data_IF_199217091161
#
_entry.id   IF_199217091161
#
_cell.length_a   1.000
_cell.length_b   1.000
_cell.length_c   1.000
_cell.angle_alpha   90.00
_cell.angle_beta   90.00
_cell.angle_gamma   90.00
#
_symmetry.space_group_name_H-M   'P 1'
#
loop_
_entity.id
_entity.type
_entity.pdbx_description
1 polymer ?
#
# COMPACT_ATOMS: atom_id res chain seq x y z
N UNK A 1 -6.37 -8.38 0.02
CA UNK A 1 -7.48 -7.94 -0.46
C UNK A 1 -8.64 -7.56 0.82
N UNK A 2 -9.37 -8.76 1.02
CA UNK A 2 -10.25 -8.89 1.92
C UNK A 2 -10.24 -7.47 3.40
N UNK A 3 -9.29 -7.14 3.91
CA UNK A 3 -8.98 -6.36 4.58
C UNK A 3 -9.08 -4.66 4.29
N UNK A 4 -8.74 -4.48 2.64
CA UNK A 4 -8.94 -3.38 2.22
C UNK A 4 -10.67 -2.96 1.70
N UNK A 5 -11.31 -4.30 1.65
CA UNK A 5 -12.30 -4.20 1.00
C UNK A 5 -13.75 -3.74 2.25
N UNK A 6 -13.38 -4.22 3.35
CA UNK A 6 -14.11 -4.25 4.59
C UNK A 6 -13.74 -2.59 5.27
N UNK A 7 -12.39 -2.24 5.25
CA UNK A 7 -12.06 -1.06 5.75
C UNK A 7 -12.73 -0.10 4.47
N UNK A 8 -12.53 0.23 3.68
CA UNK A 8 -13.27 0.84 2.64
C UNK A 8 -14.98 1.37 2.46
N UNK A 9 -15.76 -0.27 3.13
CA UNK A 9 -16.96 0.12 3.30
C UNK A 9 -17.26 0.67 4.67
N UNK A 10 -16.61 0.43 5.76
CA UNK A 10 -16.51 0.90 7.18
C UNK A 10 -16.15 2.56 6.99
N UNK A 11 -15.10 2.80 6.32
CA UNK A 11 -14.33 4.26 6.12
C UNK A 11 -15.74 5.09 5.31
N UNK A 12 -16.46 4.30 4.53
CA UNK A 12 -17.22 5.10 4.07
C UNK A 12 -18.49 5.51 4.62
N UNK A 13 -19.06 4.38 6.16
CA UNK A 13 -20.03 4.57 6.77
C UNK A 13 -19.43 5.49 7.64
N UNK A 14 -17.71 5.76 8.19
CA UNK A 14 -17.55 6.67 9.24
C UNK A 14 -17.62 7.85 8.86
N UNK A 15 -17.40 7.91 8.15
CA UNK A 15 -17.39 9.78 7.13
C UNK A 15 -19.10 10.39 7.67
N UNK A 16 -20.32 9.58 7.94
CA UNK A 16 -21.45 10.34 8.29
C UNK A 16 -21.62 10.42 9.64
N UNK A 17 -20.34 9.44 10.58
CA UNK A 17 -20.14 10.16 12.42
C UNK A 17 -18.63 11.15 12.45
N UNK A 18 -17.80 11.10 11.37
CA UNK A 18 -16.64 11.63 11.60
C UNK A 18 -16.39 12.73 10.92
N UNK A 19 -15.48 13.22 10.91
CA UNK A 19 -14.47 14.08 9.73
C UNK A 19 -13.88 13.72 8.89
N UNK A 20 -13.52 13.90 7.79
CA UNK A 20 -12.43 13.13 6.80
C UNK A 20 -11.14 13.17 7.51
N UNK A 21 -10.80 14.10 8.01
CA UNK A 21 -9.69 14.31 8.40
C UNK A 21 -9.48 13.30 9.75
N UNK A 22 -9.92 13.37 10.71
CA UNK A 22 -9.98 12.55 11.62
C UNK A 22 -9.84 11.33 11.38
N UNK A 23 -11.02 10.53 10.18
CA UNK A 23 -10.68 9.23 9.96
C UNK A 23 -9.45 9.30 8.65
N UNK A 24 -8.67 9.84 8.21
CA UNK A 24 -7.55 9.48 7.86
C UNK A 24 -6.35 9.78 8.25
N UNK A 25 -6.37 10.60 9.56
CA UNK A 25 -5.70 10.53 10.60
C UNK A 25 -5.23 8.99 11.32
N UNK A 26 -6.66 8.62 11.40
CA UNK A 26 -6.63 7.01 12.10
C UNK A 26 -5.62 5.70 11.04
N UNK A 27 -6.55 6.11 9.56
CA UNK A 27 -5.93 5.29 8.43
C UNK A 27 -4.29 5.80 8.50
N UNK A 28 -3.88 6.34 8.73
CA UNK A 28 -2.38 6.66 8.21
C UNK A 28 -1.50 6.21 9.43
N UNK A 29 -1.84 6.46 10.61
CA UNK A 29 -1.46 5.65 11.56
C UNK A 29 -1.25 4.11 11.68
N UNK A 30 -2.68 4.11 11.42
CA UNK A 30 -2.53 2.14 10.85
C UNK A 30 -1.90 2.01 9.69
N UNK A 31 -1.66 2.64 8.55
CA UNK A 31 -0.26 2.58 7.46
C UNK A 31 1.02 2.51 7.98
N UNK A 32 1.43 3.43 8.75
CA UNK A 32 2.63 3.33 9.15
C UNK A 32 2.84 2.27 10.19
N UNK A 33 2.04 2.35 11.17
CA UNK A 33 2.36 0.83 12.28
C UNK A 33 1.94 -0.30 11.46
N UNK A 34 1.19 -0.47 10.40
CA UNK A 34 1.33 -2.00 9.33
C UNK A 34 2.71 -2.09 8.94
N UNK A 35 3.47 -0.86 8.09
CA UNK A 35 4.85 -0.58 7.78
C UNK A 35 5.76 -1.47 8.41
N UNK A 36 5.64 -0.94 9.55
CA UNK A 36 6.80 -0.64 10.85
C UNK A 36 6.80 -2.20 11.17
N UNK A 37 5.22 -2.93 11.36
CA UNK A 37 5.14 -3.79 11.91
C UNK A 37 6.01 -5.20 10.46
N UNK A 38 5.52 -4.82 9.19
CA UNK A 38 6.19 -5.07 8.22
C UNK A 38 7.60 -5.25 8.24
N UNK A 39 8.41 -4.20 8.01
CA UNK A 39 9.47 -3.96 8.42
C UNK A 39 10.67 -5.05 9.25
N UNK A 40 9.82 -5.64 10.36
CA UNK A 40 9.86 -6.40 11.21
C UNK A 40 10.16 -7.81 11.04
N UNK A 41 9.51 -8.21 9.50
CA UNK A 41 9.29 -9.62 8.54
C UNK A 41 10.79 -10.42 8.72
N UNK A 42 11.03 -11.71 9.38
CA UNK A 42 12.13 -12.00 9.04
C UNK A 42 11.71 -13.76 8.76
N UNK A 43 12.44 -14.55 7.99
CA UNK A 43 12.02 -15.33 7.47
C UNK A 43 11.35 -16.86 8.39
N UNK A 44 12.16 -16.77 9.95
CA UNK A 44 11.31 -17.46 10.65
C UNK A 44 9.57 -17.12 11.26
N UNK A 45 9.34 -15.64 10.56
CA UNK A 45 8.02 -15.08 11.28
C UNK A 45 6.85 -16.31 10.62
N UNK A 46 6.06 -16.50 11.47
CA UNK A 46 5.16 -17.53 11.54
C UNK A 46 4.30 -16.83 10.34
N UNK A 47 3.26 -17.63 9.56
CA UNK A 47 2.34 -17.38 8.64
C UNK A 47 1.06 -16.37 8.87
N UNK A 48 0.79 -17.25 10.08
CA UNK A 48 -0.38 -16.82 10.99
C UNK A 48 0.29 -14.71 11.10
N UNK A 49 1.27 -14.86 11.51
CA UNK A 49 1.66 -13.17 12.21
C UNK A 49 1.51 -12.12 10.83
N UNK A 50 2.41 -13.04 9.71
CA UNK A 50 2.46 -12.48 8.23
C UNK A 50 1.22 -11.97 8.05
N UNK A 51 0.04 -12.75 8.06
CA UNK A 51 -1.53 -12.69 7.74
C UNK A 51 -2.08 -11.55 8.22
N UNK A 52 -1.87 -11.45 9.42
CA UNK A 52 -2.15 -10.18 10.68
C UNK A 52 -1.85 -9.05 10.17
N UNK A 53 -0.19 -8.84 9.44
CA UNK A 53 0.44 -7.62 9.41
C UNK A 53 -0.49 -6.79 7.90
N UNK A 54 -0.23 -7.79 6.92
CA UNK A 54 -0.96 -7.91 5.59
C UNK A 54 -2.67 -7.89 5.98
N UNK A 55 -3.07 -7.64 7.17
CA UNK A 55 -4.85 -7.40 7.15
C UNK A 55 -4.33 -5.56 7.97
N UNK A 56 -3.56 -5.38 8.60
CA UNK A 56 -3.84 -4.22 9.57
C UNK A 56 -3.35 -3.13 8.24
N UNK A 57 -2.19 -3.57 7.38
CA UNK A 57 -1.74 -2.57 6.05
C UNK A 57 -2.88 -2.46 5.57
N UNK A 58 -3.83 -3.75 4.91
CA UNK A 58 -4.72 -3.66 4.25
C UNK A 58 -6.16 -2.25 4.96
N UNK A 59 -6.40 -2.46 6.25
CA UNK A 59 -7.37 -1.89 6.82
C UNK A 59 -7.03 -0.48 6.83
N UNK A 60 -5.64 0.05 7.24
CA UNK A 60 -4.87 1.18 6.40
C UNK A 60 -5.07 1.69 4.65
N UNK A 61 -4.82 0.75 4.23
CA UNK A 61 -5.02 1.54 2.59
C UNK A 61 -6.84 1.56 2.28
N UNK A 62 -7.35 0.52 2.99
CA UNK A 62 -8.76 1.15 2.55
C UNK A 62 -9.63 2.09 3.22
N UNK A 63 -9.25 2.26 4.18
CA UNK A 63 -9.89 3.32 4.63
C UNK A 63 -9.35 4.88 3.72
N UNK A 64 -8.23 4.95 3.71
CA UNK A 64 -7.75 5.84 3.00
C UNK A 64 -8.50 6.05 1.40
N UNK A 65 -8.59 4.79 1.07
CA UNK A 65 -9.20 4.89 -0.56
C UNK A 65 -10.46 5.35 -0.68
N UNK A 66 -11.19 4.93 0.59
CA UNK A 66 -12.74 5.48 0.56
C UNK A 66 -12.94 6.82 0.90
N UNK A 67 -12.18 7.39 2.12
CA UNK A 67 -12.64 8.10 2.23
C UNK A 67 -12.02 9.48 1.61
N UNK A 68 -10.39 9.25 1.20
CA UNK A 68 -10.32 10.44 0.23
C UNK A 68 -10.90 10.85 -0.56
N UNK A 69 -11.03 9.72 -1.75
CA UNK A 69 -11.54 9.95 -2.79
C UNK A 69 -13.14 10.47 -2.28
N UNK A 70 -14.15 10.29 -1.62
CA UNK A 70 -15.14 11.50 -1.00
C UNK A 70 -14.54 12.51 -0.24
N UNK A 71 -13.90 12.77 -0.01
CA UNK A 71 -13.04 14.37 0.27
C UNK A 71 -13.16 14.89 -1.21
N UNK A 72 -12.19 14.49 -1.97
CA UNK A 72 -11.75 14.65 -3.49
C UNK A 72 -12.93 15.87 -4.07
N UNK A 73 -14.08 14.86 -3.70
CA UNK A 73 -15.67 15.04 -4.79
C UNK A 73 -16.35 16.02 -3.97
N UNK A 74 -16.45 16.12 -2.89
CA UNK A 74 -17.34 16.57 -1.62
C UNK A 74 -17.59 18.26 -2.19
N UNK A 75 -16.82 19.46 -2.94
CA UNK A 75 -16.88 20.16 -2.60
C UNK A 75 -17.48 20.42 -4.64
N UNK A 76 -17.31 19.67 -5.36
CA UNK A 76 -17.82 20.06 -6.62
C UNK A 76 -19.11 19.56 -6.81
N UNK A 77 -19.84 20.39 -7.53
CA UNK A 77 -21.38 20.70 -8.27
C UNK A 77 -21.18 19.36 -9.12
N UNK A 78 -22.43 18.81 -9.14
CA UNK A 78 -22.59 17.51 -10.34
C UNK A 78 -22.32 17.78 -11.81
N UNK A 79 -22.30 18.88 -12.30
CA UNK A 79 -21.58 19.20 -13.57
C UNK A 79 -20.02 19.02 -13.19
N UNK A 80 -18.91 19.38 -12.13
CA UNK A 80 -17.69 19.41 -12.16
C UNK A 80 -17.27 18.12 -11.53
N UNK A 81 -18.43 17.10 -11.14
CA UNK A 81 -18.00 15.65 -10.39
C UNK A 81 -16.86 14.79 -11.33
N UNK A 82 -17.74 14.90 -12.95
CA UNK A 82 -16.76 14.16 -13.55
C UNK A 82 -15.42 14.47 -13.94
N UNK A 83 -15.17 15.70 -13.82
CA UNK A 83 -13.77 15.87 -13.89
C UNK A 83 -12.96 16.33 -12.80
N UNK A 84 -13.23 15.97 -11.83
CA UNK A 84 -12.68 16.31 -10.49
C UNK A 84 -12.62 14.43 -9.89
N UNK A 85 -13.31 13.80 -10.56
CA UNK A 85 -13.16 12.44 -10.51
C UNK A 85 -11.97 11.91 -11.29
N UNK A 86 -12.09 12.02 -12.55
CA UNK A 86 -11.20 11.82 -13.58
C UNK A 86 -9.75 12.67 -13.51
N UNK A 87 -9.76 13.60 -12.89
CA UNK A 87 -8.26 14.17 -11.90
C UNK A 87 -7.91 13.31 -10.77
N UNK A 88 -8.12 13.13 -9.84
CA UNK A 88 -7.98 12.19 -9.22
C UNK A 88 -7.98 10.92 -8.95
N UNK A 89 -8.02 10.11 -10.09
CA UNK A 89 -8.06 8.94 -10.69
C UNK A 89 -7.16 8.88 -11.44
N UNK A 90 -6.23 10.02 -12.40
CA UNK A 90 -5.19 10.42 -13.25
C UNK A 90 -3.90 10.33 -12.38
N UNK A 91 -4.29 11.27 -11.51
CA UNK A 91 -3.00 11.97 -10.36
C UNK A 91 -2.69 10.66 -9.20
N UNK A 92 -3.68 9.31 -9.40
CA UNK A 92 -3.47 8.38 -8.71
C UNK A 92 -2.91 7.31 -9.17
N UNK A 93 -3.28 6.77 -10.78
CA UNK A 93 -2.31 6.11 -11.97
C UNK A 93 -1.37 6.37 -11.98
N UNK A 94 -0.87 8.27 -11.83
CA UNK A 94 0.42 8.33 -11.72
C UNK A 94 1.28 8.09 -10.78
N UNK A 95 0.76 8.38 -9.73
CA UNK A 95 1.71 7.62 -8.03
C UNK A 95 1.79 6.48 -8.38
N UNK A 96 0.55 5.69 -8.80
CA UNK A 96 0.84 4.60 -8.51
C UNK A 96 2.03 3.76 -9.88
N UNK A 97 2.24 4.10 -10.76
CA UNK A 97 3.41 3.83 -11.81
C UNK A 97 4.58 4.14 -11.13
N UNK A 98 4.62 5.90 -10.50
CA UNK A 98 5.71 6.29 -10.25
C UNK A 98 6.15 5.23 -8.95
N UNK A 99 5.29 5.14 -8.11
CA UNK A 99 5.84 4.30 -6.53
C UNK A 99 6.02 2.74 -7.20
N UNK A 100 5.34 2.11 -8.20
CA UNK A 100 5.78 0.43 -8.57
C UNK A 100 7.00 0.99 -9.25
N UNK A 101 7.42 1.68 -10.18
CA UNK A 101 8.89 1.74 -10.79
C UNK A 101 9.79 1.92 -9.89
N UNK A 102 9.64 3.09 -8.64
CA UNK A 102 10.55 3.11 -7.35
C UNK A 102 11.09 2.44 -6.80
N UNK A 103 9.98 1.46 -6.40
CA UNK A 103 9.70 0.70 -5.22
C UNK A 103 10.68 -1.21 -6.03
N UNK A 104 10.37 -0.69 -7.29
CA UNK A 104 10.89 -2.11 -7.72
C UNK A 104 12.48 -1.64 -8.08
N UNK A 105 12.62 -0.71 -8.20
CA UNK A 105 14.28 -0.56 -8.77
C UNK A 105 15.12 -0.68 -7.40
N UNK A 106 14.53 -0.01 -6.38
CA UNK A 106 15.17 -0.26 -4.91
C UNK A 106 14.78 -1.71 -4.74
N UNK A 107 13.94 -2.57 -4.78
CA UNK A 107 13.70 -4.23 -4.52
C UNK A 107 15.00 -4.75 -5.68
N UNK A 108 14.81 -4.43 -6.60
CA UNK A 108 15.99 -4.40 -7.69
C UNK A 108 17.74 -4.68 -7.18
N UNK A 109 17.84 -3.73 -6.82
CA UNK A 109 18.94 -2.74 -6.63
C UNK A 109 19.33 -4.25 -5.42
N UNK A 110 19.02 -3.68 -4.17
CA UNK A 110 19.20 -4.48 -3.02
C UNK A 110 19.30 -6.22 -3.70
N UNK A 111 18.11 -6.69 -4.29
CA UNK A 111 18.63 -7.87 -4.63
C UNK A 111 20.24 -8.24 -5.61
N UNK A 112 20.09 -7.42 -6.64
CA UNK A 112 21.67 -7.58 -7.43
C UNK A 112 22.35 -7.70 -6.73
N UNK A 113 22.63 -6.59 -5.65
CA UNK A 113 23.92 -6.15 -4.35
C UNK A 113 23.87 -7.98 -3.43
N UNK A 114 22.69 -7.98 -3.17
CA UNK A 114 23.40 -9.60 -2.62
C UNK A 114 23.24 -11.05 -3.56
N UNK A 115 22.96 -10.90 -4.48
CA UNK A 115 23.69 -11.83 -5.28
C UNK A 115 24.96 -11.92 -6.00
N UNK A 116 25.25 -10.36 -6.22
CA UNK A 116 26.35 -10.14 -6.64
C UNK A 116 27.55 -10.39 -6.13
N UNK A 117 27.55 -10.37 -4.68
CA UNK A 117 28.16 -10.52 -3.17
C UNK A 117 28.63 -12.24 -3.21
N UNK A 118 27.29 -12.74 -3.46
CA UNK A 118 27.88 -14.10 -3.65
C UNK A 118 27.78 -14.76 -4.89
N UNK A 119 27.56 -14.64 -6.03
CA UNK A 119 28.34 -15.03 -7.48
C UNK A 119 29.58 -14.62 -7.65
N UNK A 120 29.88 -13.50 -7.09
CA UNK A 120 31.75 -13.06 -6.81
C UNK A 120 32.36 -14.55 -6.08
N UNK A 121 31.59 -14.88 -5.21
CA UNK A 121 32.39 -16.55 -5.00
C UNK A 121 32.12 -17.76 -5.44
N UNK A 122 30.85 -18.15 -6.34
CA UNK A 122 30.98 -19.15 -6.78
C UNK A 122 30.78 -19.52 -7.81
N UNK A 123 31.11 -18.27 -8.79
CA UNK A 123 31.24 -18.76 -10.43
C UNK A 123 29.62 -18.57 -11.15
N UNK A 124 28.58 -18.75 -9.93
CA UNK A 124 27.79 -19.68 -11.15
C UNK A 124 26.85 -18.59 -11.89
N UNK A 125 25.66 -18.79 -12.67
CA UNK A 125 24.75 -17.86 -13.60
C UNK A 125 23.85 -16.96 -12.13
N UNK A 126 24.13 -15.68 -12.29
CA UNK A 126 23.79 -14.86 -11.43
C UNK A 126 21.81 -14.46 -11.85
N UNK A 127 21.08 -14.59 -11.15
CA UNK A 127 19.96 -14.52 -11.57
C UNK A 127 19.69 -13.03 -11.73
N UNK A 128 19.97 -12.09 -12.67
CA UNK A 128 19.94 -10.31 -12.51
C UNK A 128 18.56 -9.67 -12.01
N UNK A 129 17.65 -10.21 -11.57
CA UNK A 129 16.08 -9.70 -11.37
C UNK A 129 15.52 -10.22 -9.94
N UNK A 130 15.04 -9.63 -9.20
CA UNK A 130 13.58 -10.88 -8.06
C UNK A 130 12.84 -11.54 -9.09
N UNK A 131 12.41 -10.76 -10.03
CA UNK A 131 11.43 -11.65 -10.82
C UNK A 131 11.53 -13.01 -11.42
N UNK A 132 13.05 -12.70 -12.05
CA UNK A 132 13.51 -14.34 -12.74
C UNK A 132 13.46 -15.04 -11.34
N UNK A 133 14.46 -15.07 -10.29
CA UNK A 133 14.57 -16.02 -9.23
C UNK A 133 13.18 -16.29 -8.66
N UNK A 134 12.17 -15.38 -8.39
CA UNK A 134 10.86 -16.15 -8.39
C UNK A 134 10.01 -17.48 -9.16
N UNK A 135 10.76 -16.84 -10.47
CA UNK A 135 10.13 -17.93 -11.77
C UNK A 135 10.83 -19.16 -11.50
N UNK A 136 12.14 -19.15 -11.43
CA UNK A 136 12.89 -20.22 -10.94
C UNK A 136 12.94 -21.28 -9.37
N UNK A 137 11.99 -20.22 -8.33
CA UNK A 137 12.03 -21.03 -7.43
C UNK A 137 10.38 -21.58 -7.14
N UNK A 138 9.37 -21.38 -8.73
CA UNK A 138 7.88 -21.35 -8.65
C UNK A 138 8.05 -22.96 -9.90
N UNK A 139 9.26 -22.64 -10.83
CA UNK A 139 8.79 -23.80 -11.47
C UNK A 139 10.24 -24.94 -11.65
N UNK A 140 11.08 -24.75 -11.30
CA UNK A 140 12.83 -25.45 -10.85
C UNK A 140 13.30 -25.60 -9.77
N UNK A 141 12.24 -25.33 -8.64
CA UNK A 141 12.41 -25.57 -7.15
C UNK A 141 12.77 -27.31 -6.94
N UNK A 142 12.87 -27.96 -7.33
CA UNK A 142 12.83 -29.60 -7.56
C UNK A 142 13.90 -29.63 -7.93
N UNK A 143 14.88 -29.24 -9.01
CA UNK A 143 15.89 -29.64 -9.88
C UNK A 143 17.41 -28.59 -9.32
N UNK A 144 17.16 -27.58 -8.07
CA UNK A 144 18.10 -26.67 -7.63
C UNK A 144 18.72 -27.82 -6.39
N UNK A 145 20.27 -27.27 -6.23
CA UNK A 145 20.67 -27.82 -5.09
C UNK A 145 20.27 -27.24 -3.57
N UNK A 146 19.85 -27.45 -2.59
CA UNK A 146 18.74 -27.15 -0.95
C UNK A 146 19.85 -25.98 -1.36
N UNK A 147 20.97 -25.33 -1.35
CA UNK A 147 22.13 -24.52 -0.66
C UNK A 147 21.63 -23.32 -1.21
N UNK A 148 21.57 -23.51 -2.97
CA UNK A 148 20.92 -22.06 -3.45
C UNK A 148 20.28 -21.75 -3.36
N UNK A 149 18.86 -22.41 -3.22
CA UNK A 149 17.89 -22.10 -2.80
C UNK A 149 17.43 -21.50 -1.92
N UNK A 150 18.00 -21.90 -0.40
CA UNK A 150 17.98 -21.42 0.71
C UNK A 150 18.46 -19.82 0.55
N UNK A 151 19.98 -19.19 -0.40
CA UNK A 151 20.05 -18.34 -0.58
C UNK A 151 19.39 -16.99 -1.29
N UNK A 152 18.74 -17.68 -2.72
CA UNK A 152 17.88 -16.97 -3.34
C UNK A 152 16.45 -16.70 -2.51
N UNK A 153 15.99 -17.62 -1.56
CA UNK A 153 14.58 -17.14 -0.50
C UNK A 153 15.24 -16.05 0.46
N UNK A 154 16.55 -15.89 1.01
CA UNK A 154 16.66 -15.51 1.66
C UNK A 154 17.15 -14.12 1.22
N UNK A 155 17.72 -13.84 0.07
CA UNK A 155 17.88 -12.67 -1.02
C UNK A 155 16.99 -11.50 -1.18
N UNK A 156 15.40 -12.51 -1.41
CA UNK A 156 14.51 -12.27 -1.73
C UNK A 156 13.62 -11.71 -0.53
N UNK A 157 13.96 -12.13 0.61
CA UNK A 157 12.83 -11.87 1.87
C UNK A 157 13.82 -10.77 2.29
N UNK A 158 15.04 -10.65 2.51
CA UNK A 158 15.95 -9.53 2.67
C UNK A 158 15.75 -8.08 2.13
N UNK A 159 15.61 -8.43 0.52
CA UNK A 159 15.00 -6.92 -0.25
C UNK A 159 13.41 -6.52 -0.39
N UNK A 160 12.97 -7.46 0.10
CA UNK A 160 11.03 -7.21 0.11
C UNK A 160 11.44 -6.54 1.37
N UNK A 161 11.88 -6.69 2.96
CA UNK A 161 12.16 -5.96 4.42
C UNK A 161 12.54 -5.06 3.72
N UNK A 162 13.62 -4.71 3.48
CA UNK A 162 14.14 -3.77 3.20
C UNK A 162 13.35 -2.50 2.21
N UNK A 163 12.39 -2.87 1.03
CA UNK A 163 11.61 -2.32 0.32
C UNK A 163 10.67 -1.46 1.56
N UNK A 164 10.51 -2.77 2.42
CA UNK A 164 9.20 -2.20 3.32
C UNK A 164 9.65 -1.26 4.17
N UNK A 165 10.25 -1.35 4.75
CA UNK A 165 11.24 -0.24 5.61
C UNK A 165 11.62 1.06 4.66
N UNK A 166 11.94 1.32 3.67
CA UNK A 166 11.88 2.65 2.73
C UNK A 166 10.17 3.10 2.18
N UNK A 167 9.25 1.85 2.33
CA UNK A 167 7.60 2.65 2.39
C UNK A 167 7.01 3.18 4.04
N UNK A 168 8.16 2.98 4.38
CA UNK A 168 7.41 4.18 5.92
C UNK A 168 7.55 5.27 5.65
N UNK A 169 8.73 5.72 4.50
CA UNK A 169 8.90 7.38 4.35
C UNK A 169 7.55 8.14 3.93
N UNK A 170 7.17 7.57 2.29
CA UNK A 170 6.48 7.26 2.17
C UNK A 170 5.01 7.65 2.50
N UNK A 171 4.88 6.31 3.36
CA UNK A 171 3.23 6.45 4.85
C UNK A 171 3.70 7.45 5.70
N UNK A 172 4.95 7.82 6.30
CA UNK A 172 4.93 9.13 7.24
C UNK A 172 4.45 10.43 6.19
N UNK A 173 5.22 10.59 5.26
CA UNK A 173 4.69 11.63 4.25
C UNK A 173 3.40 11.81 3.97
N UNK A 174 2.74 11.02 4.20
CA UNK A 174 1.55 11.15 3.75
C UNK A 174 0.21 11.20 4.85
N UNK A 175 0.66 10.78 5.92
CA UNK A 175 0.33 10.79 7.48
C UNK A 175 1.10 12.36 8.01
N UNK A 176 1.52 13.25 7.02
CA UNK A 176 2.27 14.46 8.06
C UNK A 176 1.15 15.20 6.72
N UNK A 177 0.82 15.13 5.83
CA UNK A 177 -0.16 15.95 4.50
C UNK A 177 -1.44 15.75 4.87
N UNK A 178 -2.04 14.74 5.52
CA UNK A 178 -3.31 14.23 6.21
C UNK A 178 -3.58 15.69 6.99
N UNK A 179 -2.38 16.23 7.93
CA UNK A 179 -2.28 17.46 8.88
C UNK A 179 -3.17 18.25 8.37
N UNK A 180 -2.74 18.71 6.79
CA UNK A 180 -3.01 20.15 5.94
C UNK A 180 -4.41 19.47 5.43
N UNK A 181 -4.93 18.34 5.67
CA UNK A 181 -6.45 18.48 5.11
C UNK A 181 -7.19 19.26 5.89
N UNK A 182 -8.47 19.96 5.36
CA UNK A 182 -9.51 20.40 5.50
C UNK A 182 -10.59 19.83 6.60
N UNK A 183 -10.98 20.24 7.76
CA UNK A 183 -11.23 19.54 8.69
C UNK A 183 -13.35 19.65 8.53
N UNK A 184 -13.60 18.91 7.10
CA UNK A 184 -14.85 19.00 6.73
C UNK A 184 -15.53 17.86 6.65
N UNK A 185 -16.66 18.02 6.87
CA UNK A 185 -17.94 17.34 7.60
C UNK A 185 -18.97 16.94 6.22
N UNK A 186 -19.31 15.59 6.38
CA UNK A 186 -20.40 15.22 5.23
C UNK A 186 -21.56 15.97 5.75
N UNK A 187 -21.80 16.82 5.36
CA UNK A 187 -23.08 17.73 5.54
C UNK A 187 -24.64 17.33 5.67
N UNK A 188 -25.31 16.99 6.48
CA UNK A 188 -26.41 16.06 6.15
C UNK A 188 -27.24 16.64 5.09
N UNK A 189 -27.37 16.24 4.04
CA UNK A 189 -28.70 16.97 2.95
C UNK A 189 -30.06 17.58 3.59
N UNK A 190 -30.13 19.06 3.77
CA UNK A 190 -31.36 19.56 3.72
C UNK A 190 -32.13 19.18 3.30
N UNK A 191 -33.18 18.37 3.95
CA UNK A 191 -34.34 17.75 3.29
C UNK A 191 -35.08 18.79 2.81
N UNK A 192 -34.97 19.09 0.91
CA UNK A 192 -35.96 19.97 0.19
C UNK A 192 -36.94 19.69 0.38
N UNK A 193 -37.80 20.67 1.36
CA UNK A 193 -39.26 20.77 1.49
C UNK A 193 -40.13 21.14 0.11
N UNK A 194 -40.74 19.87 0.15
CA UNK A 194 -41.42 20.11 -1.58
C UNK A 194 -42.54 20.80 -0.42
N UNK A 195 -42.61 22.36 -1.04
CA UNK A 195 -43.69 22.73 -0.21
C UNK A 195 -44.90 22.77 -1.73
N UNK A 196 -45.91 21.66 -1.24
CA UNK A 196 -46.86 21.71 -2.10
C UNK A 196 -47.57 23.23 -1.68
N UNK A 197 -47.77 24.03 -2.32
CA UNK A 197 -48.38 25.04 -2.48
C UNK A 197 -50.47 24.62 -2.93
N UNK A 198 -51.15 24.61 -2.32
CA UNK A 198 -52.28 23.74 -3.01
C UNK A 198 -53.33 25.31 -3.34
#
# INVERSE_FOLDING_TARGET
>A
MLGSVVSAQLGGFLTTKMSYRNIMLISGLVLVSGFSLLSTLNIDTPRLLLTIYMIVVGLGVGFSFSVLSMAAIHHFGPEQRGSATSTSNFMRSLGMTIGASMFGMIQKNQFSEQMEDMFKSTGASNPASPNDANQILSSARASLPPDILNHITEALSNSIVHTFTWAIFPAAAAFLLVFFMPNDRVKPRAKKRVNKAG
#
